data_IF_366530281133
#
_entry.id   IF_366530281133
#
_cell.length_a   1.000
_cell.length_b   1.000
_cell.length_c   1.000
_cell.angle_alpha   90.00
_cell.angle_beta   90.00
_cell.angle_gamma   90.00
#
_symmetry.space_group_name_H-M   'P 1'
#
loop_
_entity.id
_entity.type
_entity.pdbx_description
1 polymer ?
#
# COMPACT_ATOMS: atom_id res chain seq x y z
N UNK A 1 -13.24 3.43 7.53
CA UNK A 1 -11.99 2.38 9.11
C UNK A 1 -13.34 2.26 9.56
N UNK A 2 -13.16 1.07 10.34
CA UNK A 2 -13.80 0.76 12.00
C UNK A 2 -13.39 1.85 12.76
N UNK A 3 -14.15 2.39 13.95
CA UNK A 3 -14.09 3.14 14.94
C UNK A 3 -13.57 2.33 15.55
N UNK A 4 -13.42 1.23 16.16
CA UNK A 4 -12.24 0.88 17.45
C UNK A 4 -11.56 -0.57 16.39
N UNK A 5 -10.12 -0.70 16.69
CA UNK A 5 -9.50 -1.71 16.25
C UNK A 5 -10.18 -3.32 16.88
N UNK A 6 -9.74 -4.08 16.36
CA UNK A 6 -10.15 -5.39 17.25
C UNK A 6 -8.91 -5.98 17.43
N UNK A 7 -8.75 -6.26 19.01
CA UNK A 7 -7.59 -6.45 19.76
C UNK A 7 -7.52 -8.48 19.69
N UNK A 8 -6.59 -8.95 19.21
CA UNK A 8 -6.34 -10.55 18.97
C UNK A 8 -4.68 -10.57 19.83
N UNK A 9 -4.35 -12.25 20.34
CA UNK A 9 -3.74 -12.57 20.71
C UNK A 9 -3.05 -13.72 19.61
N UNK A 10 -1.91 -12.79 18.84
CA UNK A 10 -1.75 -14.40 17.44
C UNK A 10 -0.45 -14.81 17.94
N UNK A 11 -0.13 -15.76 18.12
CA UNK A 11 1.55 -16.43 18.35
C UNK A 11 2.20 -15.56 19.80
N UNK A 12 1.35 -15.75 20.53
CA UNK A 12 1.55 -15.09 22.01
C UNK A 12 1.49 -13.42 21.93
N UNK A 13 1.80 -12.65 20.57
CA UNK A 13 1.85 -11.34 20.79
C UNK A 13 0.09 -10.73 20.65
N UNK A 14 0.06 -9.67 21.49
CA UNK A 14 -1.43 -8.79 21.16
C UNK A 14 -0.97 -8.04 19.63
N UNK A 15 -1.65 -8.13 19.05
CA UNK A 15 -1.98 -7.57 17.82
C UNK A 15 -3.41 -6.67 17.56
N UNK A 16 -3.14 -5.23 17.46
CA UNK A 16 -4.70 -4.40 16.89
C UNK A 16 -4.89 -5.01 15.79
N UNK A 17 -6.05 -5.34 15.19
CA UNK A 17 -6.55 -5.52 13.49
C UNK A 17 -7.41 -4.37 13.36
N UNK A 18 -6.73 -3.48 12.40
CA UNK A 18 -7.65 -2.45 11.64
C UNK A 18 -8.40 -3.43 10.21
N UNK A 19 -9.70 -2.46 10.64
CA UNK A 19 -10.84 -2.88 9.71
C UNK A 19 -10.91 -1.40 8.48
N UNK A 20 -10.38 -1.60 7.04
CA UNK A 20 -10.27 -0.36 6.68
C UNK A 20 -11.40 -0.53 5.37
N UNK A 21 -12.69 0.09 5.50
CA UNK A 21 -13.23 0.01 3.75
C UNK A 21 -13.12 1.01 3.38
N UNK A 22 -12.85 0.89 2.10
CA UNK A 22 -12.20 1.56 1.18
C UNK A 22 -13.30 1.83 0.20
N UNK A 23 -13.53 2.85 -0.41
CA UNK A 23 -14.91 3.79 -1.24
C UNK A 23 -14.65 2.96 -2.80
N UNK A 24 -15.73 1.93 -2.36
CA UNK A 24 -16.27 1.46 -4.14
C UNK A 24 -15.70 1.87 -5.50
N UNK A 25 -14.73 1.46 -6.14
CA UNK A 25 -14.57 1.86 -7.84
C UNK A 25 -15.23 1.97 -9.07
N UNK A 26 -16.84 1.68 -8.62
CA UNK A 26 -18.10 0.81 -9.46
C UNK A 26 -19.14 2.09 -10.17
N UNK A 27 -18.87 3.61 -9.24
CA UNK A 27 -20.16 4.10 -10.04
C UNK A 27 -19.41 5.12 -10.85
N UNK A 28 -20.08 5.31 -11.89
CA UNK A 28 -20.04 6.35 -12.95
C UNK A 28 -19.22 7.91 -12.70
N UNK A 29 -18.90 7.68 -11.36
CA UNK A 29 -18.83 9.28 -10.58
C UNK A 29 -17.11 9.74 -10.32
N UNK A 30 -16.49 8.07 -10.00
CA UNK A 30 -15.52 8.13 -9.91
C UNK A 30 -14.43 8.49 -10.89
N UNK A 31 -13.57 9.13 -10.76
CA UNK A 31 -12.32 9.16 -11.85
C UNK A 31 -11.29 7.60 -11.84
N UNK A 32 -10.59 7.48 -13.10
CA UNK A 32 -9.41 6.09 -12.71
C UNK A 32 -8.76 6.88 -11.68
N UNK A 33 -8.21 8.39 -11.74
CA UNK A 33 -7.18 9.06 -11.15
C UNK A 33 -7.39 8.41 -9.50
N UNK A 34 -8.81 9.02 -9.07
CA UNK A 34 -9.50 8.87 -7.81
C UNK A 34 -9.15 7.63 -7.61
N UNK A 35 -9.39 6.80 -8.19
CA UNK A 35 -9.40 5.25 -7.70
C UNK A 35 -8.03 4.89 -7.63
N UNK A 36 -7.32 5.30 -8.88
CA UNK A 36 -5.85 5.09 -8.26
C UNK A 36 -5.53 5.30 -7.05
N UNK A 37 -5.35 6.65 -6.83
CA UNK A 37 -4.90 7.16 -5.42
C UNK A 37 -5.38 6.35 -4.06
N UNK A 38 -6.53 6.19 -4.10
CA UNK A 38 -7.23 5.32 -3.14
C UNK A 38 -6.62 3.77 -3.22
N UNK A 39 -6.63 3.09 -3.98
CA UNK A 39 -6.04 1.87 -4.22
C UNK A 39 -4.44 1.64 -3.74
N UNK A 40 -3.68 2.58 -4.21
CA UNK A 40 -2.41 3.28 -3.94
C UNK A 40 -2.14 2.97 -2.28
N UNK A 41 -2.61 4.36 -1.75
CA UNK A 41 -2.75 4.64 -0.62
C UNK A 41 -3.19 3.41 0.22
N UNK A 42 -4.48 2.67 -0.34
CA UNK A 42 -5.05 1.47 0.79
C UNK A 42 -3.74 0.07 0.27
N UNK A 43 -3.29 -0.14 -0.81
CA UNK A 43 -2.31 -1.26 -0.59
C UNK A 43 -1.07 -0.70 0.42
N UNK A 44 -0.39 0.51 0.53
CA UNK A 44 0.77 1.25 1.19
C UNK A 44 0.56 1.11 2.39
N UNK A 45 -0.83 1.40 3.31
CA UNK A 45 -1.52 1.23 4.44
C UNK A 45 -1.34 -0.25 5.28
N UNK A 46 -1.86 -0.95 3.90
CA UNK A 46 -2.76 -2.14 4.71
C UNK A 46 -1.63 -3.58 4.96
N UNK A 47 -1.58 -4.35 5.42
CA UNK A 47 -0.63 -5.54 5.46
C UNK A 47 -1.30 -6.67 4.31
N UNK A 48 -3.02 -6.38 4.43
CA UNK A 48 -3.88 -7.68 3.45
C UNK A 48 -4.76 -6.52 2.79
N UNK A 49 -5.06 -6.57 1.84
CA UNK A 49 -6.05 -5.95 0.39
C UNK A 49 -6.65 -6.83 -0.04
N UNK A 50 -8.02 -6.70 0.43
CA UNK A 50 -9.24 -7.74 -0.42
C UNK A 50 -9.47 -6.75 -1.37
N UNK A 51 -9.39 -7.29 -2.70
CA UNK A 51 -9.50 -6.17 -3.64
C UNK A 51 -11.03 -6.56 -4.44
N UNK A 52 -12.02 -6.05 -4.02
CA UNK A 52 -13.43 -6.93 -4.29
C UNK A 52 -13.97 -6.48 -5.97
N UNK A 53 -13.73 -7.33 -6.91
CA UNK A 53 -14.39 -6.70 -7.89
C UNK A 53 -15.51 -7.79 -8.61
N UNK A 54 -16.38 -7.00 -8.78
CA UNK A 54 -17.70 -7.83 -10.13
C UNK A 54 -17.49 -8.21 -11.32
N UNK A 55 -17.64 -9.48 -11.49
CA UNK A 55 -17.56 -10.28 -12.87
C UNK A 55 -15.82 -10.60 -13.24
N UNK A 56 -15.17 -9.45 -13.55
CA UNK A 56 -13.70 -9.58 -14.37
C UNK A 56 -12.79 -8.69 -13.83
N UNK A 57 -12.03 -8.90 -13.02
CA UNK A 57 -10.83 -8.14 -13.24
C UNK A 57 -9.93 -7.34 -14.66
N UNK A 58 -10.60 -6.80 -15.04
CA UNK A 58 -9.90 -5.84 -16.30
C UNK A 58 -8.59 -5.34 -15.93
N UNK A 59 -7.45 -5.73 -17.09
CA UNK A 59 -6.30 -5.74 -17.36
C UNK A 59 -5.94 -4.82 -16.52
N UNK A 60 -6.71 -3.39 -17.09
CA UNK A 60 -5.98 -1.84 -17.08
C UNK A 60 -6.02 -1.79 -15.56
N UNK A 61 -7.07 -2.50 -14.93
CA UNK A 61 -6.95 -1.80 -13.55
C UNK A 61 -5.96 -3.06 -12.18
N UNK A 62 -5.44 -3.97 -12.79
CA UNK A 62 -4.13 -4.54 -12.40
C UNK A 62 -2.53 -3.98 -12.75
N UNK A 63 -2.64 -3.18 -13.72
CA UNK A 63 -1.40 -2.53 -14.62
C UNK A 63 -1.15 -1.11 -13.32
N UNK A 64 -1.89 -0.40 -13.26
CA UNK A 64 -1.79 0.83 -12.33
C UNK A 64 -1.37 0.25 -11.14
N UNK A 65 -1.97 -0.87 -10.56
CA UNK A 65 -1.77 -2.07 -9.61
C UNK A 65 -0.14 -2.25 -8.88
N UNK A 66 0.12 -2.53 -10.17
CA UNK A 66 1.72 -3.25 -9.94
C UNK A 66 2.62 -1.83 -10.24
N UNK A 67 2.01 -0.66 -10.52
CA UNK A 67 2.96 0.46 -10.79
C UNK A 67 2.97 1.21 -9.51
N UNK A 68 2.09 1.68 -9.28
CA UNK A 68 1.53 2.17 -7.52
C UNK A 68 2.14 1.42 -6.35
N UNK A 69 2.25 -0.12 -6.64
CA UNK A 69 2.83 -0.93 -5.52
C UNK A 69 4.40 -1.00 -5.86
N UNK A 70 4.96 -0.55 -6.80
CA UNK A 70 6.67 -0.44 -7.23
C UNK A 70 6.96 1.11 -6.71
N UNK A 71 6.67 1.86 -7.15
CA UNK A 71 6.60 3.15 -6.38
C UNK A 71 6.65 3.33 -4.74
N UNK A 72 5.15 2.80 -4.32
CA UNK A 72 5.35 2.66 -2.58
C UNK A 72 6.64 1.63 -2.50
N UNK A 73 6.96 0.74 -3.18
CA UNK A 73 8.04 -0.15 -2.73
C UNK A 73 9.46 0.95 -2.63
N UNK A 74 9.88 1.49 -3.60
CA UNK A 74 10.84 2.25 -4.10
C UNK A 74 11.01 3.24 -2.87
N UNK A 75 9.74 3.81 -2.49
CA UNK A 75 9.83 5.20 -1.11
C UNK A 75 10.02 4.35 -0.14
N UNK A 76 9.89 3.23 -0.01
CA UNK A 76 9.81 2.76 1.14
C UNK A 76 11.49 1.78 1.57
N UNK A 77 11.96 1.86 0.15
CA UNK A 77 13.59 1.82 0.48
C UNK A 77 14.13 2.67 0.90
N UNK A 78 15.01 2.31 2.29
CA UNK A 78 16.32 2.87 2.77
C UNK A 78 16.54 4.29 2.00
N UNK A 79 16.65 5.39 2.30
CA UNK A 79 17.55 6.68 1.68
C UNK A 79 19.12 6.36 1.83
N UNK A 80 19.88 5.61 0.51
CA UNK A 80 20.86 5.30 0.63
C UNK A 80 21.86 7.02 0.99
N UNK A 81 22.46 7.24 2.16
CA UNK A 81 23.07 8.41 2.59
C UNK A 81 23.89 8.32 1.18
N UNK A 82 24.02 10.09 0.35
CA UNK A 82 24.69 10.58 -0.36
C UNK A 82 25.83 10.25 -0.02
N UNK A 83 26.81 9.54 -1.01
CA UNK A 83 27.99 8.78 -0.48
C UNK A 83 29.15 9.41 0.51
N UNK A 84 29.27 8.84 1.70
CA UNK A 84 30.14 9.29 2.30
C UNK A 84 31.64 9.18 1.17
N UNK A 85 32.57 9.92 1.10
CA UNK A 85 33.67 9.93 0.24
C UNK A 85 34.53 9.17 1.53
N UNK A 86 35.12 7.87 0.74
CA UNK A 86 36.28 6.36 0.89
C UNK A 86 37.09 7.66 2.44
N UNK A 87 37.79 7.31 3.19
CA UNK A 87 38.26 7.45 4.37
C UNK A 87 39.87 7.53 3.39
N UNK A 88 40.29 8.77 3.09
CA UNK A 88 41.84 8.65 2.79
C UNK A 88 42.62 8.22 3.54
N UNK A 89 43.36 7.26 3.13
CA UNK A 89 44.29 6.52 4.39
C UNK A 89 45.30 7.01 4.50
N UNK A 90 46.21 7.67 5.44
CA UNK A 90 47.16 8.50 5.54
C UNK A 90 48.45 7.58 5.31
N UNK A 91 49.49 8.51 4.52
CA UNK A 91 50.61 8.04 4.45
C UNK A 91 51.72 7.54 5.17
#
# INVERSE_FOLDING_TARGET
>A
MWSEPIFRTIQGEPVAVLLMDTQGMFDNETSMTLTAQIFGLSTLVSSLLIYNVDKRIQEDNLQHLALFSEYGRISLLPKVPPFLPFPQHPS
#
